data_IF_537645831636
#
_entry.id   IF_537645831636
#
_cell.length_a   1.000
_cell.length_b   1.000
_cell.length_c   1.000
_cell.angle_alpha   90.00
_cell.angle_beta   90.00
_cell.angle_gamma   90.00
#
_symmetry.space_group_name_H-M   'P 1'
#
loop_
_entity.id
_entity.type
_entity.pdbx_description
1 polymer ?
#
# COMPACT_ATOMS: atom_id res chain seq x y z
N UNK A 1 -1.12 1.79 -20.36
CA UNK A 1 -1.90 3.66 -20.07
C UNK A 1 -3.61 2.81 -19.32
N UNK A 2 -4.02 3.93 -18.88
CA UNK A 2 -5.49 3.74 -17.76
C UNK A 2 -6.24 3.69 -19.03
N UNK A 3 -6.68 2.94 -19.36
CA UNK A 3 -8.12 3.32 -20.73
C UNK A 3 -9.24 3.40 -20.41
N UNK A 4 -9.10 4.88 -20.30
CA UNK A 4 -10.45 6.12 -20.68
C UNK A 4 -11.66 5.43 -20.65
N UNK A 5 -11.89 4.81 -21.44
CA UNK A 5 -12.75 4.19 -22.04
C UNK A 5 -13.44 3.36 -20.79
N UNK A 6 -12.69 2.28 -20.23
CA UNK A 6 -13.13 1.05 -19.74
C UNK A 6 -13.71 2.00 -17.95
N UNK A 7 -13.36 3.16 -17.83
CA UNK A 7 -13.69 3.99 -16.65
C UNK A 7 -15.35 3.59 -16.32
N UNK A 8 -15.33 3.89 -14.90
CA UNK A 8 -17.10 3.83 -14.75
C UNK A 8 -16.82 5.56 -15.06
N UNK A 9 -18.52 5.83 -15.30
CA UNK A 9 -19.04 7.05 -15.57
C UNK A 9 -18.52 8.52 -14.73
N UNK A 10 -18.68 7.61 -13.23
CA UNK A 10 -18.22 8.84 -12.37
C UNK A 10 -17.06 9.03 -12.22
N UNK A 11 -15.98 8.25 -12.25
CA UNK A 11 -14.34 8.07 -12.73
C UNK A 11 -14.19 8.58 -13.58
N UNK A 12 -14.82 8.77 -15.03
CA UNK A 12 -14.57 9.66 -16.08
C UNK A 12 -15.08 11.29 -16.04
N UNK A 13 -16.14 11.25 -15.23
CA UNK A 13 -16.47 13.05 -14.72
C UNK A 13 -15.50 13.51 -13.78
N UNK A 14 -15.29 12.89 -12.90
CA UNK A 14 -13.92 12.96 -12.15
C UNK A 14 -12.30 13.43 -12.84
N UNK A 15 -12.11 12.69 -13.48
CA UNK A 15 -10.75 12.81 -14.89
C UNK A 15 -11.14 14.41 -15.52
N UNK A 16 -12.04 14.64 -16.15
CA UNK A 16 -12.75 15.33 -17.09
C UNK A 16 -12.59 16.92 -16.02
N UNK A 17 -13.05 16.73 -14.86
CA UNK A 17 -13.32 17.38 -13.94
C UNK A 17 -12.14 18.35 -13.70
N UNK A 18 -11.16 17.14 -13.46
CA UNK A 18 -9.68 17.87 -13.44
C UNK A 18 -9.06 18.36 -14.53
N UNK A 19 -9.07 17.56 -15.42
CA UNK A 19 -9.00 18.03 -16.81
C UNK A 19 -9.10 19.58 -17.31
N UNK A 20 -10.04 19.82 -17.01
CA UNK A 20 -11.01 21.20 -16.62
C UNK A 20 -10.00 22.26 -15.59
N UNK A 21 -10.12 22.22 -14.57
CA UNK A 21 -9.75 22.70 -13.64
C UNK A 21 -8.17 23.04 -13.65
N UNK A 22 -7.45 22.17 -14.14
CA UNK A 22 -5.68 22.06 -14.51
C UNK A 22 -5.23 22.61 -16.02
N UNK A 23 -6.52 23.34 -16.75
CA UNK A 23 -6.13 23.56 -18.16
C UNK A 23 -5.11 22.04 -18.83
N UNK A 24 -5.23 20.86 -17.93
CA UNK A 24 -5.15 19.52 -18.69
C UNK A 24 -5.61 19.27 -20.05
N UNK A 25 -5.07 18.30 -20.90
CA UNK A 25 -5.45 17.73 -21.84
C UNK A 25 -5.59 15.98 -21.23
N UNK A 26 -6.53 15.62 -21.39
CA UNK A 26 -7.21 14.05 -20.82
C UNK A 26 -6.12 13.09 -20.43
N UNK A 27 -5.36 13.05 -21.00
CA UNK A 27 -3.84 12.19 -21.12
C UNK A 27 -2.90 12.86 -19.87
N UNK A 28 -2.61 13.90 -19.63
CA UNK A 28 -1.94 14.66 -18.85
C UNK A 28 -3.06 14.67 -17.21
N UNK A 29 -4.10 14.48 -17.44
CA UNK A 29 -5.09 14.54 -16.00
C UNK A 29 -4.93 12.83 -15.64
N UNK A 30 -5.09 12.33 -16.38
CA UNK A 30 -4.71 10.45 -16.35
C UNK A 30 -3.57 10.41 -15.69
N UNK A 31 -2.48 11.11 -16.06
CA UNK A 31 -1.02 10.90 -15.55
C UNK A 31 -1.00 11.09 -14.21
N UNK A 32 -1.42 12.17 -13.70
CA UNK A 32 -1.60 13.23 -12.40
C UNK A 32 -2.20 12.16 -11.93
N UNK A 33 -3.15 11.71 -11.68
CA UNK A 33 -3.64 10.32 -11.07
C UNK A 33 -3.69 9.40 -10.63
N UNK A 34 -2.08 8.99 -11.71
CA UNK A 34 -1.43 7.28 -11.80
C UNK A 34 -0.47 7.87 -11.15
N UNK A 35 0.31 8.95 -10.92
CA UNK A 35 1.31 9.13 -10.12
C UNK A 35 0.87 9.59 -8.55
N UNK A 36 -0.36 10.71 -8.58
CA UNK A 36 -0.48 10.94 -7.15
C UNK A 36 -1.05 9.61 -6.68
N UNK A 37 -1.62 7.77 -7.61
CA UNK A 37 -2.32 6.91 -6.69
C UNK A 37 -0.85 6.32 -5.99
N UNK A 38 0.09 6.49 -7.30
CA UNK A 38 1.50 5.55 -6.66
C UNK A 38 2.23 6.13 -5.69
N UNK A 39 2.43 7.88 -5.79
CA UNK A 39 2.56 8.27 -4.63
C UNK A 39 2.39 7.94 -3.30
N UNK A 40 1.16 7.86 -3.26
CA UNK A 40 0.18 7.57 -2.05
C UNK A 40 0.57 5.88 -1.34
N UNK A 41 1.26 5.23 -2.19
CA UNK A 41 1.40 4.02 -1.91
C UNK A 41 0.61 3.30 -2.81
N UNK A 42 -0.50 3.50 -3.63
CA UNK A 42 -1.43 2.61 -4.53
C UNK A 42 -2.07 1.90 -4.29
N UNK A 43 -2.31 0.69 -5.16
CA UNK A 43 -3.50 -0.50 -4.37
C UNK A 43 -3.59 -0.51 -3.21
N UNK A 44 -2.46 0.07 -2.11
CA UNK A 44 -2.79 -0.65 -0.88
C UNK A 44 -3.50 0.07 -0.49
N UNK A 45 -4.01 1.02 -0.80
CA UNK A 45 -5.63 1.48 -0.12
C UNK A 45 -6.63 1.28 -0.79
N UNK A 46 -6.47 0.39 -2.31
CA UNK A 46 -8.00 -0.10 -2.42
C UNK A 46 -8.30 -1.75 -2.46
N UNK A 47 -8.33 -1.57 -0.55
CA UNK A 47 -7.83 -2.73 0.02
C UNK A 47 -8.05 -4.15 -0.71
N UNK A 48 -6.64 -4.13 -1.39
CA UNK A 48 -5.86 -5.49 -1.86
C UNK A 48 -4.85 -5.90 -0.09
N UNK A 49 -5.24 -6.89 -0.33
CA UNK A 49 -4.96 -8.06 0.78
C UNK A 49 -3.45 -7.81 1.09
N UNK A 50 -2.95 -7.05 1.80
CA UNK A 50 -1.06 -6.63 2.03
C UNK A 50 -0.72 -8.43 2.43
N UNK A 51 0.19 -8.64 1.33
CA UNK A 51 1.11 -10.18 1.26
C UNK A 51 0.65 -10.63 2.77
N UNK A 52 0.13 -11.74 2.84
CA UNK A 52 -0.39 -12.79 3.85
C UNK A 52 1.08 -12.56 5.04
N UNK A 53 1.43 -11.97 5.91
CA UNK A 53 1.87 -11.91 6.87
C UNK A 53 2.34 -13.36 7.26
N UNK A 54 3.32 -14.00 6.93
CA UNK A 54 3.63 -15.18 7.34
C UNK A 54 4.77 -15.21 8.69
N UNK A 55 4.09 -15.68 9.36
CA UNK A 55 5.03 -15.43 11.01
C UNK A 55 6.38 -17.01 11.11
N UNK A 56 7.13 -16.09 11.03
CA UNK A 56 8.23 -16.81 10.95
C UNK A 56 8.35 -17.48 12.00
N UNK A 57 8.12 -18.81 11.99
CA UNK A 57 7.90 -19.88 13.39
C UNK A 57 9.69 -20.10 14.06
N UNK A 58 9.90 -19.09 14.75
CA UNK A 58 11.25 -19.42 15.19
C UNK A 58 11.82 -17.82 15.60
N UNK A 59 11.64 -18.16 17.14
CA UNK A 59 12.15 -17.17 17.98
C UNK A 59 13.67 -16.97 17.54
N UNK A 60 14.74 -16.11 17.80
CA UNK A 60 16.15 -15.90 17.89
C UNK A 60 16.06 -17.36 18.68
N UNK A 61 17.26 -18.29 17.84
CA UNK A 61 17.43 -19.74 18.62
C UNK A 61 18.24 -19.21 19.71
N UNK A 62 17.38 -19.64 20.80
CA UNK A 62 17.88 -19.41 22.47
C UNK A 62 19.42 -20.05 22.12
N UNK A 63 20.52 -19.20 22.06
CA UNK A 63 21.46 -19.01 22.14
C UNK A 63 21.31 -19.81 24.14
N UNK A 64 21.95 -20.55 24.87
CA UNK A 64 22.08 -21.15 26.07
C UNK A 64 22.47 -20.03 26.65
N UNK A 65 21.66 -18.68 27.45
CA UNK A 65 21.39 -18.35 28.52
C UNK A 65 21.38 -18.98 29.49
N UNK A 66 22.01 -19.76 29.95
CA UNK A 66 22.77 -20.71 32.04
C UNK A 66 22.06 -19.07 32.56
N UNK A 67 21.02 -19.90 33.18
CA UNK A 67 20.27 -19.18 34.59
C UNK A 67 20.17 -20.57 35.26
N UNK A 68 21.40 -20.61 35.98
CA UNK A 68 21.62 -21.22 37.25
C UNK A 68 20.22 -20.54 38.17
N UNK A 69 19.18 -21.01 38.48
CA UNK A 69 18.40 -20.23 39.82
C UNK A 69 19.49 -21.33 40.98
N UNK A 70 19.92 -21.03 41.62
CA UNK A 70 21.16 -21.77 43.04
C UNK A 70 19.56 -20.64 44.06
N UNK A 71 18.70 -21.43 44.48
CA UNK A 71 18.13 -21.18 45.34
C UNK A 71 18.65 -21.45 46.61
N UNK A 72 19.14 -20.73 47.47
CA UNK A 72 19.80 -20.55 48.97
C UNK A 72 18.49 -21.07 49.88
N UNK A 73 18.38 -22.03 50.50
CA UNK A 73 17.57 -22.19 51.73
C UNK A 73 18.12 -21.15 53.19
N UNK A 74 17.47 -20.61 53.87
CA UNK A 74 17.90 -19.52 55.10
C UNK A 74 17.19 -20.97 56.27
#
# INVERSE_FOLDING_TARGET
>A
MLEYQNLSPETRERVEELAREKHYSLDEALEEILIETIAMGGLTFAARPKATLTSIKGGPKGDHLIRTSTTDPL
#
